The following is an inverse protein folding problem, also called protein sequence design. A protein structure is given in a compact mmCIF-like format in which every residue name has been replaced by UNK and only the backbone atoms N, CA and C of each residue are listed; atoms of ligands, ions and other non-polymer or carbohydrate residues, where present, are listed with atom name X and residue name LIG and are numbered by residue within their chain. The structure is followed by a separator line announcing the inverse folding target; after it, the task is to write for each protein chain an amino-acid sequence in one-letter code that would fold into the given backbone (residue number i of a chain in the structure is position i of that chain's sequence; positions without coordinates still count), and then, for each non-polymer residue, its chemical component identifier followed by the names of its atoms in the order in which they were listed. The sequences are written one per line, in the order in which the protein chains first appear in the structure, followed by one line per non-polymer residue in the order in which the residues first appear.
data_IF_298505641470
#
_entry.id   IF_298505641470
#
_cell.length_a   1.000
_cell.length_b   1.000
_cell.length_c   1.000
_cell.angle_alpha   90.00
_cell.angle_beta   90.00
_cell.angle_gamma   90.00
#
_symmetry.space_group_name_H-M   'P 1'
#
loop_
_entity.id
_entity.type
_entity.pdbx_description
1 polymer ?
#
# COMPACT_ATOMS: atom_id res chain seq x y z
N UNK A 1 -13.53 -6.04 15.80
CA UNK A 1 -13.26 -4.53 15.61
C UNK A 1 -14.95 -4.21 14.59
N UNK A 2 -15.97 -3.71 15.25
CA UNK A 2 -17.08 -2.68 14.17
C UNK A 2 -16.69 -1.76 12.97
N UNK A 3 -17.95 -1.44 12.18
CA UNK A 3 -17.30 -0.28 11.41
C UNK A 3 -16.99 0.78 11.78
N UNK A 4 -17.40 1.13 12.90
CA UNK A 4 -16.63 2.51 13.75
C UNK A 4 -15.46 2.86 14.61
N UNK A 5 -14.79 1.46 14.91
CA UNK A 5 -13.58 1.04 15.30
C UNK A 5 -12.89 1.60 13.94
N UNK A 6 -13.11 1.18 12.75
CA UNK A 6 -12.21 0.74 11.79
C UNK A 6 -11.85 2.44 11.02
N UNK A 7 -13.27 3.45 11.56
CA UNK A 7 -12.88 4.53 11.05
C UNK A 7 -12.51 5.40 11.45
N UNK A 8 -12.38 5.38 13.10
CA UNK A 8 -11.34 5.59 14.12
C UNK A 8 -10.27 5.62 13.93
N UNK A 9 -9.71 4.44 13.53
CA UNK A 9 -8.44 3.76 12.98
C UNK A 9 -7.96 4.64 11.56
N UNK A 10 -8.76 4.95 10.99
CA UNK A 10 -8.80 5.54 9.51
C UNK A 10 -8.10 7.11 9.63
N UNK A 11 -9.26 7.72 10.35
CA UNK A 11 -9.32 9.23 10.96
C UNK A 11 -7.70 9.06 11.64
N UNK A 12 -7.67 8.25 13.02
CA UNK A 12 -6.24 8.43 13.18
C UNK A 12 -4.55 8.26 12.45
N UNK A 13 -5.18 7.23 11.83
CA UNK A 13 -3.78 7.00 10.60
C UNK A 13 -3.99 8.45 9.77
N UNK A 14 -5.06 9.05 9.07
CA UNK A 14 -4.85 10.43 8.52
C UNK A 14 -4.60 11.79 9.37
N UNK A 15 -4.89 11.76 10.42
CA UNK A 15 -3.59 12.79 11.53
C UNK A 15 -2.63 12.53 11.87
N UNK A 16 -2.17 11.09 12.04
CA UNK A 16 -0.26 11.33 12.19
C UNK A 16 0.12 11.41 10.71
N UNK A 17 -0.21 11.05 9.24
CA UNK A 17 0.51 11.70 8.18
C UNK A 17 0.17 12.94 8.30
N UNK A 18 -0.71 13.51 8.86
CA UNK A 18 -0.29 15.17 8.50
C UNK A 18 0.25 15.75 9.36
N UNK A 19 0.81 15.28 11.22
CA UNK A 19 0.96 15.55 11.89
C UNK A 19 2.38 15.22 12.62
N UNK A 20 2.78 14.30 12.09
CA UNK A 20 3.84 13.04 12.36
C UNK A 20 5.12 13.56 11.45
N UNK A 21 5.81 14.73 11.67
CA UNK A 21 6.96 15.47 10.50
C UNK A 21 8.03 14.26 9.89
N UNK A 22 8.56 13.16 10.69
CA UNK A 22 8.85 12.31 9.53
C UNK A 22 8.39 11.28 8.69
N UNK A 23 6.83 11.27 9.00
CA UNK A 23 5.60 10.19 8.49
C UNK A 23 5.16 11.19 7.37
N UNK A 24 5.27 12.67 7.60
CA UNK A 24 5.19 13.60 6.74
C UNK A 24 5.85 13.99 5.06
N UNK A 25 6.86 13.50 5.82
CA UNK A 25 8.21 13.63 4.67
C UNK A 25 8.54 12.75 4.33
N UNK A 26 8.26 11.21 4.32
CA UNK A 26 8.29 10.19 3.79
C UNK A 26 7.23 10.07 2.64
N UNK A 27 5.86 10.59 2.99
CA UNK A 27 4.95 10.48 2.40
C UNK A 27 4.83 11.21 1.34
N UNK A 28 5.72 12.59 1.63
CA UNK A 28 5.54 13.71 0.12
C UNK A 28 6.78 13.12 -0.71
N UNK A 29 7.49 12.17 0.00
CA UNK A 29 8.16 11.59 -0.87
C UNK A 29 7.86 10.61 -2.10
N UNK A 30 6.94 10.23 -0.97
CA UNK A 30 6.12 8.80 -2.12
C UNK A 30 5.12 9.38 -2.92
N UNK A 31 4.23 10.49 -2.69
CA UNK A 31 3.37 10.91 -4.18
C UNK A 31 4.96 11.59 -4.54
N UNK A 32 5.43 12.54 -4.73
CA UNK A 32 6.26 12.91 -5.99
C UNK A 32 6.80 11.84 -6.52
N UNK A 33 7.02 10.53 -5.92
CA UNK A 33 7.51 9.55 -7.03
C UNK A 33 6.30 8.44 -7.77
N UNK A 34 5.11 8.78 -7.23
CA UNK A 34 4.00 8.12 -7.96
C UNK A 34 3.67 7.87 -9.29
N UNK A 35 3.58 6.83 -9.95
CA UNK A 35 3.52 6.58 -11.52
C UNK A 35 2.24 6.15 -11.53
N UNK A 36 1.32 6.80 -12.34
CA UNK A 36 0.34 6.45 -12.99
C UNK A 36 0.64 5.70 -14.79
N UNK A 37 0.64 4.11 -14.62
CA UNK A 37 0.69 3.41 -15.83
C UNK A 37 -0.80 3.46 -16.53
N UNK A 38 -0.93 3.99 -17.69
CA UNK A 38 -1.59 3.84 -18.78
C UNK A 38 -2.05 2.38 -18.93
N UNK A 39 -2.87 2.10 -19.82
CA UNK A 39 -3.22 0.92 -20.31
C UNK A 39 -2.47 0.94 -21.85
N UNK A 40 -2.10 2.14 -22.63
CA UNK A 40 -1.68 1.99 -23.83
C UNK A 40 -0.12 2.44 -23.67
N UNK A 41 0.72 2.65 -22.03
CA UNK A 41 1.84 2.83 -21.75
C UNK A 41 2.75 1.37 -21.93
N UNK A 42 3.48 1.35 -22.81
CA UNK A 42 4.92 0.44 -23.28
C UNK A 42 5.74 0.42 -21.88
N UNK A 43 5.48 -0.60 -21.38
CA UNK A 43 6.64 -1.04 -20.63
C UNK A 43 7.92 -1.84 -21.01
N UNK A 44 9.17 -1.05 -20.61
CA UNK A 44 10.11 -1.44 -21.24
C UNK A 44 10.62 -2.94 -21.20
N UNK A 45 11.38 -3.83 -21.61
CA UNK A 45 11.61 -5.27 -21.59
C UNK A 45 12.13 -5.22 -20.12
N UNK A 46 12.10 -6.53 -19.23
CA UNK A 46 12.72 -6.75 -17.83
C UNK A 46 13.68 -7.77 -18.87
N UNK A 47 14.83 -8.03 -17.84
CA UNK A 47 15.38 -9.11 -18.04
C UNK A 47 15.07 -10.34 -16.68
N UNK A 48 14.70 -11.42 -17.76
CA UNK A 48 14.03 -12.39 -16.67
C UNK A 48 15.39 -13.40 -16.14
N UNK A 49 16.00 -13.25 -16.34
CA UNK A 49 17.40 -13.54 -16.11
C UNK A 49 18.51 -13.19 -15.00
N UNK A 50 17.68 -11.91 -14.65
CA UNK A 50 18.79 -10.81 -13.42
C UNK A 50 19.19 -11.66 -12.47
N UNK A 51 18.80 -12.74 -12.00
CA UNK A 51 19.17 -13.30 -10.63
C UNK A 51 19.41 -14.35 -10.85
N UNK A 52 21.03 -15.54 -10.59
CA UNK A 52 21.15 -16.81 -10.71
C UNK A 52 20.61 -17.30 -9.47
N UNK A 53 19.93 -16.60 -8.88
CA UNK A 53 19.15 -17.78 -7.44
C UNK A 53 18.10 -17.74 -7.95
N UNK A 54 17.56 -19.12 -7.88
CA UNK A 54 16.09 -19.52 -7.99
C UNK A 54 14.81 -18.80 -6.83
N UNK A 55 13.90 -18.22 -7.52
CA UNK A 55 12.97 -17.51 -6.63
C UNK A 55 12.00 -18.37 -5.95
N UNK A 56 12.22 -17.97 -4.21
CA UNK A 56 11.92 -18.46 -3.14
C UNK A 56 10.50 -18.32 -3.01
N UNK A 57 9.59 -19.35 -3.73
CA UNK A 57 7.95 -19.24 -3.83
C UNK A 57 7.49 -19.46 -1.78
N UNK A 58 6.59 -18.61 -1.25
CA UNK A 58 6.22 -19.21 0.13
C UNK A 58 4.94 -18.43 0.35
N UNK A 59 3.87 -19.39 0.67
CA UNK A 59 2.32 -19.20 1.19
C UNK A 59 2.26 -19.52 2.26
N UNK A 60 1.34 -18.74 3.04
CA UNK A 60 1.02 -18.20 4.37
C UNK A 60 -0.40 -17.67 4.41
N UNK A 61 -0.55 -18.12 5.75
CA UNK A 61 -1.87 -17.25 6.34
C UNK A 61 -1.31 -15.90 6.54
N UNK A 62 -0.40 -15.68 6.78
CA UNK A 62 0.14 -13.82 7.38
C UNK A 62 -0.83 -12.92 6.39
N UNK A 63 -1.40 -11.80 6.42
CA UNK A 63 -2.24 -10.95 6.26
C UNK A 63 -0.71 -9.94 5.40
N UNK A 64 -0.87 -9.15 4.37
CA UNK A 64 -0.17 -8.89 3.64
C UNK A 64 1.50 -7.74 4.39
N UNK A 65 0.83 -6.77 4.74
CA UNK A 65 2.04 -6.42 5.87
C UNK A 65 2.45 -6.94 7.28
N UNK A 66 1.72 -8.25 7.61
CA UNK A 66 2.68 -9.02 8.32
C UNK A 66 3.48 -10.15 7.99
N UNK A 67 3.22 -10.27 6.34
CA UNK A 67 4.56 -10.84 5.82
C UNK A 67 5.43 -10.21 5.28
N UNK A 68 5.06 -8.99 5.18
CA UNK A 68 6.19 -7.88 4.61
C UNK A 68 7.37 -6.90 5.61
N UNK A 69 6.47 -7.55 6.63
CA UNK A 69 7.27 -6.91 8.23
C UNK A 69 8.70 -7.99 8.01
N UNK A 70 7.98 -9.36 7.84
CA UNK A 70 9.50 -10.28 7.86
C UNK A 70 11.26 -9.86 6.73
N UNK A 71 11.05 -8.64 6.10
CA UNK A 71 11.57 -8.35 5.25
C UNK A 71 12.30 -6.61 5.83
N UNK A 72 12.09 -6.57 6.84
CA UNK A 72 12.61 -5.48 7.30
C UNK A 72 13.95 -5.21 6.83
N UNK A 73 14.14 -3.35 6.40
CA UNK A 73 15.27 -3.24 6.28
C UNK A 73 15.62 -3.37 4.27
N UNK A 74 14.42 -4.58 3.62
CA UNK A 74 14.80 -3.85 2.15
C UNK A 74 13.52 -3.32 1.86
N UNK A 75 13.14 -3.18 0.55
CA UNK A 75 12.34 -2.13 -0.33
C UNK A 75 11.53 -3.32 -0.88
N UNK A 76 10.25 -3.74 -0.66
CA UNK A 76 9.36 -4.78 -0.85
C UNK A 76 8.32 -4.00 -1.44
N UNK A 77 8.21 -4.78 -2.46
CA UNK A 77 6.70 -4.66 -3.33
C UNK A 77 5.84 -5.39 -3.01
N UNK A 78 4.60 -4.81 -2.64
CA UNK A 78 2.93 -5.54 -2.07
C UNK A 78 2.26 -5.15 -3.09
N UNK A 79 1.04 -6.18 -3.43
CA UNK A 79 0.37 -6.10 -4.34
C UNK A 79 -1.49 -5.19 -3.46
N UNK A 80 -1.41 -4.35 -3.93
CA UNK A 80 -2.95 -3.69 -3.50
C UNK A 80 -4.23 -4.19 -3.99
N UNK A 81 -4.97 -4.80 -3.27
CA UNK A 81 -6.45 -5.48 -4.05
C UNK A 81 -7.16 -4.18 -4.25
N UNK A 82 -6.91 -3.43 -4.94
CA UNK A 82 -7.66 -2.04 -5.06
C UNK A 82 -8.87 -1.80 -5.80
N UNK A 83 -9.62 -0.42 -5.13
CA UNK A 83 -10.73 -0.88 -5.67
C UNK A 83 -10.86 0.02 -7.12
N UNK A 84 -11.32 -0.02 -7.99
CA UNK A 84 -11.08 0.38 -9.48
C UNK A 84 -11.59 2.02 -9.44
N UNK A 85 -12.79 2.64 -8.68
CA UNK A 85 -13.36 3.26 -8.60
C UNK A 85 -13.48 4.56 -7.50
N UNK A 86 -12.80 3.93 -6.29
CA UNK A 86 -12.90 4.45 -5.03
C UNK A 86 -11.30 4.52 -4.63
N UNK A 87 -10.54 5.74 -4.39
CA UNK A 87 -8.81 5.57 -4.13
C UNK A 87 -9.45 5.35 -2.28
N UNK A 88 -8.56 4.01 -1.96
CA UNK A 88 -8.77 3.17 -0.78
C UNK A 88 -9.96 2.44 -0.25
N UNK A 89 -11.13 2.49 -1.33
CA UNK A 89 -12.39 2.34 -0.94
C UNK A 89 -13.37 2.33 -0.20
N UNK A 90 -14.07 1.77 0.95
CA UNK A 90 -14.71 2.13 1.64
C UNK A 90 -14.41 2.68 3.01
N UNK A 91 -12.94 2.99 2.90
CA UNK A 91 -12.26 3.13 4.21
C UNK A 91 -13.03 4.18 5.49
N UNK A 92 -13.38 5.13 4.40
CA UNK A 92 -14.48 6.18 5.38
C UNK A 92 -15.75 5.81 5.75
N UNK A 93 -16.06 4.25 5.49
CA UNK A 93 -17.09 4.16 6.19
C UNK A 93 -17.10 2.80 6.81
N UNK A 94 -15.78 2.66 7.45
CA UNK A 94 -15.43 1.35 8.03
C UNK A 94 -15.59 -0.16 7.43
N UNK A 95 -15.44 -0.34 6.21
CA UNK A 95 -15.77 -1.71 5.24
C UNK A 95 -14.61 -2.27 5.84
N UNK A 96 -14.79 -3.93 6.48
CA UNK A 96 -13.69 -4.52 6.94
C UNK A 96 -13.04 -4.86 5.50
N UNK A 97 -13.36 -4.74 4.41
CA UNK A 97 -12.38 -5.20 2.85
C UNK A 97 -11.51 -4.49 2.75
N UNK A 98 -11.30 -3.08 3.82
CA UNK A 98 -10.06 -2.36 4.04
C UNK A 98 -8.99 -3.17 4.70
N UNK A 99 -9.27 -4.04 5.56
CA UNK A 99 -8.28 -4.59 5.84
C UNK A 99 -7.72 -5.97 5.08
N UNK A 100 -8.07 -6.01 3.61
CA UNK A 100 -7.28 -6.69 2.87
C UNK A 100 -6.64 -5.92 1.54
N UNK A 101 -6.82 -4.00 1.82
CA UNK A 101 -6.11 -3.29 0.95
C UNK A 101 -5.24 -2.74 1.69
N UNK A 102 -4.50 -2.45 0.84
CA UNK A 102 -3.02 -1.11 1.43
C UNK A 102 -3.13 0.10 1.88
N UNK A 103 -3.88 0.06 3.03
CA UNK A 103 -3.81 1.84 3.18
C UNK A 103 -3.25 2.53 4.21
N UNK A 104 -2.34 2.45 5.05
CA UNK A 104 -1.49 2.74 5.73
C UNK A 104 -0.42 3.96 4.67
N UNK A 105 -1.17 5.38 4.62
CA UNK A 105 -0.39 6.35 3.85
C UNK A 105 -1.12 5.98 2.17
N UNK A 106 -1.93 5.20 2.00
CA UNK A 106 -2.35 4.90 0.53
C UNK A 106 -3.72 6.02 0.10
N UNK A 107 -4.45 6.32 1.10
CA UNK A 107 -5.35 7.20 0.45
C UNK A 107 -4.53 8.67 0.29
N UNK A 108 -3.68 9.06 1.12
CA UNK A 108 -3.15 10.47 0.14
C UNK A 108 -1.86 9.68 -0.87
N UNK A 109 -1.77 8.32 -1.30
CA UNK A 109 -0.86 8.28 -2.26
C UNK A 109 -1.80 7.59 -3.34
N UNK A 110 -3.18 7.47 -3.27
CA UNK A 110 -3.92 7.73 -4.37
C UNK A 110 -4.99 8.56 -4.95
N UNK A 111 -5.62 9.73 -3.78
CA UNK A 111 -6.60 10.76 -4.06
C UNK A 111 -5.48 12.27 -4.58
N UNK A 112 -3.99 11.92 -4.41
CA UNK A 112 -3.26 12.50 -5.83
C UNK A 112 -3.77 13.01 -7.15
#
# INVERSE_FOLDING_TARGET
MSSFENVEVFEDTKKLCETNGKIKEVLARSVKNQKFILEEEELSAVDKARFEDEAKIVVSIKRTFEAAADYAGQKVAVHNFASATNPGGGVTRGDPAHRRNVCVGVPACISA
#
